data_IF_692485222727
#
_entry.id   IF_692485222727
#
_cell.length_a   1.000
_cell.length_b   1.000
_cell.length_c   1.000
_cell.angle_alpha   90.00
_cell.angle_beta   90.00
_cell.angle_gamma   90.00
#
_symmetry.space_group_name_H-M   'P 1'
#
loop_
_entity.id
_entity.type
_entity.pdbx_description
1 polymer ?
#
# COMPACT_ATOMS: atom_id res chain seq x y z
N UNK A 1 20.39 -8.18 14.75
CA UNK A 1 21.16 -8.61 13.58
C UNK A 1 21.56 -6.88 12.53
N UNK A 2 22.58 -6.89 12.03
CA UNK A 2 22.41 -6.15 10.94
C UNK A 2 21.79 -6.66 9.89
N UNK A 3 21.86 -5.72 8.56
CA UNK A 3 20.83 -5.88 7.77
C UNK A 3 21.64 -7.01 6.94
N UNK A 4 23.05 -7.05 6.72
CA UNK A 4 23.62 -7.86 6.05
C UNK A 4 23.69 -9.13 6.61
N UNK A 5 24.14 -9.61 8.12
CA UNK A 5 23.65 -10.67 9.10
C UNK A 5 22.36 -10.77 8.61
N UNK A 6 21.19 -10.50 8.77
CA UNK A 6 20.07 -11.18 8.75
C UNK A 6 19.74 -11.73 6.96
N UNK A 7 20.62 -11.09 6.02
CA UNK A 7 20.72 -11.55 4.39
C UNK A 7 21.09 -12.73 4.59
N UNK A 8 22.34 -12.66 5.15
CA UNK A 8 23.12 -14.25 5.20
C UNK A 8 22.70 -14.80 5.83
N UNK A 9 21.97 -14.84 7.27
CA UNK A 9 21.40 -16.17 7.74
C UNK A 9 20.33 -16.74 7.22
N UNK A 10 19.62 -15.43 6.10
CA UNK A 10 18.21 -16.34 5.57
C UNK A 10 18.92 -17.32 4.51
N UNK A 11 19.87 -16.34 3.79
CA UNK A 11 20.66 -17.39 2.72
C UNK A 11 21.32 -18.54 3.11
N UNK A 12 21.73 -18.93 3.96
CA UNK A 12 22.06 -20.04 4.52
C UNK A 12 20.93 -21.19 5.14
N UNK A 13 19.56 -20.66 5.45
CA UNK A 13 18.82 -21.31 5.58
C UNK A 13 18.07 -22.27 4.19
N UNK A 14 18.38 -21.63 3.38
CA UNK A 14 17.86 -21.44 2.18
C UNK A 14 19.21 -22.59 1.11
N UNK A 15 19.98 -22.92 1.78
CA UNK A 15 20.84 -23.68 0.96
C UNK A 15 20.85 -25.01 0.89
N UNK A 16 20.72 -25.69 -0.09
CA UNK A 16 21.61 -25.37 -1.00
C UNK A 16 20.65 -24.59 -2.45
N UNK A 17 19.51 -23.85 -1.84
CA UNK A 17 19.07 -22.69 -3.20
C UNK A 17 19.55 -21.72 -3.55
N UNK A 18 19.75 -20.88 -5.04
CA UNK A 18 20.21 -20.07 -4.75
C UNK A 18 19.95 -18.72 -4.39
N UNK A 19 20.12 -17.98 -3.53
CA UNK A 19 19.64 -16.88 -2.50
C UNK A 19 20.73 -15.90 -2.80
N UNK A 20 20.52 -15.04 -3.59
CA UNK A 20 21.42 -13.49 -3.00
C UNK A 20 21.03 -12.50 -2.16
N UNK A 21 21.72 -12.65 -1.09
CA UNK A 21 21.91 -11.58 0.01
C UNK A 21 22.06 -10.20 -0.84
N UNK A 22 21.52 -9.22 -0.76
CA UNK A 22 21.81 -7.80 -0.65
C UNK A 22 21.67 -6.55 0.41
N UNK A 23 21.90 -5.64 0.44
CA UNK A 23 21.52 -4.20 1.40
C UNK A 23 20.56 -3.30 0.90
N UNK A 24 19.25 -2.84 0.81
CA UNK A 24 18.66 -1.75 0.47
C UNK A 24 18.15 -0.97 1.80
N UNK A 25 18.16 0.65 0.69
CA UNK A 25 17.77 1.63 1.82
C UNK A 25 18.84 2.45 2.68
N UNK A 26 19.21 3.72 2.25
CA UNK A 26 20.38 3.93 2.82
C UNK A 26 20.87 4.36 3.93
N UNK A 27 21.85 4.27 4.38
CA UNK A 27 22.38 4.12 5.70
C UNK A 27 21.60 3.94 6.90
N UNK A 28 20.71 4.73 7.77
CA UNK A 28 19.98 4.55 8.91
C UNK A 28 18.49 3.69 8.50
N UNK A 29 18.33 3.74 7.39
CA UNK A 29 17.17 2.88 6.87
C UNK A 29 17.15 1.68 6.25
N UNK A 30 18.49 0.73 6.34
CA UNK A 30 19.34 -0.31 5.79
C UNK A 30 18.62 -1.30 6.09
N UNK A 31 18.32 -2.37 5.22
CA UNK A 31 17.67 -3.60 5.37
C UNK A 31 18.05 -4.64 4.68
N UNK A 32 17.82 -5.69 5.07
CA UNK A 32 18.27 -6.79 4.25
C UNK A 32 17.29 -6.84 2.97
N UNK A 33 17.63 -7.07 2.13
CA UNK A 33 17.09 -7.76 0.73
C UNK A 33 17.42 -8.91 0.11
N UNK A 34 16.63 -10.10 -0.08
CA UNK A 34 17.13 -11.64 -0.57
C UNK A 34 16.41 -12.16 -1.32
N UNK A 35 17.19 -11.64 -2.35
CA UNK A 35 16.51 -12.33 -4.06
C UNK A 35 16.58 -14.17 -4.18
N UNK A 36 15.46 -14.87 -3.95
CA UNK A 36 15.25 -16.33 -3.71
C UNK A 36 14.49 -16.56 -5.21
N UNK A 37 14.67 -18.25 -5.93
CA UNK A 37 14.24 -18.54 -6.84
C UNK A 37 12.54 -19.06 -6.21
N UNK A 38 11.83 -18.57 -7.44
CA UNK A 38 10.30 -18.65 -6.63
C UNK A 38 10.09 -20.01 -6.30
N UNK A 39 10.47 -21.16 -6.66
CA UNK A 39 10.60 -22.36 -6.31
C UNK A 39 10.40 -22.30 -4.48
N UNK A 40 11.52 -21.84 -3.82
CA UNK A 40 12.21 -21.40 -2.41
C UNK A 40 11.28 -20.59 -2.26
N UNK A 41 10.90 -19.73 -2.94
CA UNK A 41 9.38 -18.01 -2.38
C UNK A 41 8.89 -19.02 -1.19
N UNK A 42 8.23 -19.85 -0.70
CA UNK A 42 7.54 -20.39 0.33
C UNK A 42 8.25 -20.80 1.63
N UNK A 43 9.27 -21.68 1.00
CA UNK A 43 9.77 -22.17 2.43
C UNK A 43 11.12 -20.85 2.94
N UNK A 44 11.35 -19.82 2.05
CA UNK A 44 12.17 -18.65 2.39
C UNK A 44 11.29 -17.84 3.23
N UNK A 45 9.83 -18.00 3.25
CA UNK A 45 9.29 -16.94 4.33
C UNK A 45 9.03 -17.96 5.29
N UNK A 46 8.64 -19.15 4.90
CA UNK A 46 8.56 -20.13 6.60
C UNK A 46 9.91 -20.07 7.17
N UNK A 47 11.13 -20.25 6.80
CA UNK A 47 12.28 -20.34 7.34
C UNK A 47 12.60 -18.92 8.25
N UNK A 48 12.37 -17.69 7.63
CA UNK A 48 12.38 -16.18 8.00
C UNK A 48 11.09 -15.89 9.21
N UNK A 49 10.12 -17.19 9.22
CA UNK A 49 9.08 -16.91 10.67
C UNK A 49 9.77 -17.74 11.84
N UNK A 50 9.94 -19.14 11.42
CA UNK A 50 10.92 -20.21 12.33
C UNK A 50 11.80 -20.24 12.70
N UNK A 51 12.53 -19.47 12.05
CA UNK A 51 14.12 -19.29 12.70
C UNK A 51 14.47 -18.59 13.85
N UNK A 52 15.21 -18.92 15.28
CA UNK A 52 15.03 -18.23 16.60
C UNK A 52 15.76 -17.32 16.18
N UNK A 53 16.81 -17.10 15.37
CA UNK A 53 17.29 -15.78 15.20
C UNK A 53 17.09 -14.86 14.12
N UNK A 54 16.07 -15.17 13.31
CA UNK A 54 15.29 -14.21 12.23
C UNK A 54 13.64 -13.65 12.82
N UNK A 55 13.31 -14.56 13.56
CA UNK A 55 12.51 -14.58 14.21
C UNK A 55 10.93 -13.49 13.40
N UNK A 56 10.72 -13.63 11.93
CA UNK A 56 10.08 -12.37 11.70
C UNK A 56 8.46 -12.81 11.49
N UNK A 57 8.13 -12.54 12.59
CA UNK A 57 6.33 -13.21 13.17
C UNK A 57 5.65 -11.78 12.94
N UNK A 58 5.94 -11.08 12.08
CA UNK A 58 5.46 -10.03 11.39
C UNK A 58 5.73 -10.06 10.20
N UNK A 59 4.71 -10.17 9.94
CA UNK A 59 4.23 -9.90 7.91
C UNK A 59 3.79 -8.09 8.35
N UNK A 60 4.29 -7.50 7.02
CA UNK A 60 4.12 -5.88 6.62
C UNK A 60 3.15 -5.65 5.75
N UNK A 61 3.68 -6.40 4.31
CA UNK A 61 2.87 -6.05 3.17
C UNK A 61 3.52 -7.24 2.14
N UNK A 62 3.15 -8.00 1.08
CA UNK A 62 3.34 -8.32 -0.26
C UNK A 62 2.77 -7.16 -1.60
N UNK A 63 3.72 -7.33 -2.27
CA UNK A 63 3.05 -6.46 -4.06
C UNK A 63 4.05 -6.99 -4.48
N UNK A 64 3.87 -6.41 -5.56
CA UNK A 64 5.00 -6.81 -7.17
C UNK A 64 5.53 -5.41 -7.58
N UNK A 65 6.24 -5.82 -9.29
CA UNK A 65 7.13 -4.64 -9.49
C UNK A 65 7.12 -5.70 -10.55
N UNK A 66 6.56 -4.38 -11.89
CA UNK A 66 6.74 -4.97 -13.28
C UNK A 66 7.78 -4.74 -14.15
N UNK A 67 9.01 -5.65 -14.14
CA UNK A 67 10.35 -5.30 -14.85
C UNK A 67 10.25 -5.82 -16.32
N UNK A 68 8.92 -5.64 -17.01
CA UNK A 68 8.81 -5.80 -17.88
C UNK A 68 8.91 -7.10 -18.67
N UNK A 69 10.25 -6.49 -20.00
CA UNK A 69 10.10 -8.08 -20.45
C UNK A 69 11.10 -9.19 -19.53
N UNK A 70 11.32 -8.63 -18.42
CA UNK A 70 12.34 -9.68 -17.63
C UNK A 70 11.28 -10.15 -16.16
N UNK A 71 9.90 -10.32 -16.48
CA UNK A 71 8.65 -10.54 -15.60
C UNK A 71 8.05 -10.10 -14.35
N UNK A 72 7.93 -10.53 -13.43
CA UNK A 72 7.43 -9.37 -12.30
C UNK A 72 8.39 -9.84 -11.17
N UNK A 73 8.81 -9.23 -10.25
CA UNK A 73 9.25 -9.43 -8.89
C UNK A 73 8.07 -9.47 -7.66
N UNK A 74 7.77 -10.69 -7.36
CA UNK A 74 6.95 -10.30 -5.95
C UNK A 74 7.97 -9.90 -4.77
N UNK A 75 7.38 -8.79 -4.01
CA UNK A 75 7.79 -8.80 -2.80
C UNK A 75 7.17 -9.27 -1.52
N UNK A 76 8.22 -8.86 -0.47
CA UNK A 76 7.21 -9.32 1.09
C UNK A 76 8.59 -9.06 1.49
N UNK A 77 7.66 -7.56 2.71
CA UNK A 77 7.86 -7.13 4.04
C UNK A 77 7.76 -7.90 5.15
N UNK A 78 8.87 -8.60 6.15
CA UNK A 78 8.84 -9.37 7.17
C UNK A 78 9.40 -8.27 8.17
N UNK A 79 9.19 -8.66 9.58
CA UNK A 79 9.61 -8.24 10.22
C UNK A 79 9.39 -9.06 11.24
N UNK A 80 11.09 -8.45 12.42
CA UNK A 80 10.72 -9.13 13.83
C UNK A 80 10.42 -8.25 15.08
N UNK A 81 8.95 -8.62 15.54
CA UNK A 81 8.71 -7.69 16.84
C UNK A 81 9.95 -8.00 17.91
N UNK A 82 10.07 -9.08 18.16
CA UNK A 82 11.27 -9.90 19.08
C UNK A 82 12.78 -9.35 18.86
N UNK A 83 13.39 -9.25 17.81
CA UNK A 83 14.86 -8.78 17.21
C UNK A 83 15.00 -7.35 17.22
N UNK A 84 13.71 -6.60 16.30
CA UNK A 84 13.87 -5.23 15.82
C UNK A 84 14.55 -5.07 14.51
N UNK A 85 14.62 -6.41 13.87
CA UNK A 85 15.00 -5.97 12.45
C UNK A 85 13.63 -6.64 11.37
N UNK A 86 14.21 -6.23 10.06
CA UNK A 86 13.13 -6.72 9.15
C UNK A 86 13.95 -7.43 7.72
N UNK A 87 13.27 -7.95 6.71
CA UNK A 87 13.95 -8.62 5.17
C UNK A 87 13.10 -7.98 4.76
N UNK A 88 13.31 -7.86 3.30
CA UNK A 88 12.74 -7.84 2.27
C UNK A 88 13.14 -9.28 1.43
N UNK A 89 12.14 -10.46 1.62
CA UNK A 89 12.02 -11.18 0.41
C UNK A 89 11.72 -10.84 -1.27
N UNK A 90 12.43 -11.17 -1.93
CA UNK A 90 12.07 -11.13 -3.31
C UNK A 90 12.05 -11.95 -4.52
N UNK A 91 11.39 -12.85 -4.97
CA UNK A 91 11.60 -13.34 -6.38
C UNK A 91 10.70 -13.06 -7.54
N UNK A 92 11.27 -13.76 -8.82
CA UNK A 92 11.05 -13.29 -9.83
C UNK A 92 10.12 -14.24 -10.46
N UNK A 93 9.09 -13.81 -11.08
CA UNK A 93 8.46 -14.82 -11.48
C UNK A 93 8.56 -14.07 -13.68
N UNK A 94 7.89 -15.50 -14.25
CA UNK A 94 7.82 -15.29 -15.63
C UNK A 94 6.15 -14.28 -15.99
N UNK A 95 6.76 -13.93 -17.21
CA UNK A 95 5.88 -12.84 -17.41
C UNK A 95 4.46 -13.64 -18.53
N UNK A 96 4.77 -14.34 -18.65
CA UNK A 96 3.91 -15.60 -19.92
C UNK A 96 2.73 -15.87 -18.93
N UNK A 97 3.37 -16.60 -18.18
CA UNK A 97 2.44 -17.14 -16.97
C UNK A 97 3.13 -17.19 -15.58
N UNK A 98 2.99 -15.73 -14.94
CA UNK A 98 3.13 -15.36 -13.82
C UNK A 98 2.23 -16.29 -12.48
N UNK A 99 3.03 -16.89 -11.71
CA UNK A 99 2.93 -17.31 -10.94
C UNK A 99 3.97 -17.86 -9.72
N UNK A 100 3.77 -17.92 -7.98
CA UNK A 100 3.93 -17.68 -7.12
C UNK A 100 3.01 -18.93 -6.05
N UNK A 101 4.08 -19.64 -5.24
CA UNK A 101 3.33 -19.92 -4.42
C UNK A 101 2.99 -19.62 -3.09
N UNK A 102 1.01 -19.40 -3.09
CA UNK A 102 1.13 -18.48 -2.08
C UNK A 102 1.63 -19.15 -0.57
N UNK A 103 1.62 -17.65 0.42
CA UNK A 103 1.80 -18.17 1.80
C UNK A 103 1.32 -17.54 2.89
N UNK A 104 -0.09 -17.73 2.56
CA UNK A 104 -1.13 -17.44 3.19
C UNK A 104 -0.95 -18.40 4.76
N UNK A 105 -0.73 -19.62 4.36
CA UNK A 105 -0.73 -20.81 5.32
C UNK A 105 0.66 -20.52 6.19
N UNK A 106 1.54 -19.29 5.70
CA UNK A 106 3.03 -19.50 6.49
C UNK A 106 2.12 -17.67 7.40
N UNK A 107 1.53 -16.37 6.25
CA UNK A 107 1.36 -15.71 7.43
C UNK A 107 0.01 -15.16 6.76
N UNK A 108 -1.08 -15.73 7.69
CA UNK A 108 -2.43 -15.38 7.35
C UNK A 108 -3.11 -14.08 6.71
N UNK A 109 -2.19 -13.01 7.33
CA UNK A 109 -2.46 -11.71 6.47
C UNK A 109 -2.08 -11.38 5.04
N UNK A 110 -1.11 -12.15 4.64
CA UNK A 110 -0.89 -12.20 3.24
C UNK A 110 -2.40 -11.85 2.42
N UNK A 111 -3.25 -12.91 2.81
CA UNK A 111 -4.23 -13.05 1.69
C UNK A 111 -5.04 -11.73 0.96
N UNK A 112 -4.85 -10.94 1.95
CA UNK A 112 -5.33 -9.55 1.07
C UNK A 112 -4.70 -9.12 0.09
N UNK A 113 -3.27 -8.98 0.38
CA UNK A 113 -2.37 -8.36 -0.58
C UNK A 113 -2.28 -9.40 -1.63
N UNK A 114 -1.82 -11.29 -1.23
CA UNK A 114 -2.14 -11.80 -2.92
C UNK A 114 -3.21 -11.34 -3.72
N UNK A 115 -4.32 -11.35 -3.23
CA UNK A 115 -5.63 -11.18 -3.53
C UNK A 115 -5.37 -9.60 -4.57
N UNK A 116 -4.79 -8.07 -3.37
CA UNK A 116 -4.58 -7.38 -4.59
C UNK A 116 -3.34 -7.49 -5.65
N UNK A 117 -2.58 -7.72 -5.53
CA UNK A 117 -1.35 -8.57 -6.37
C UNK A 117 -1.58 -9.06 -7.51
N UNK A 118 -2.84 -10.13 -7.49
CA UNK A 118 -3.22 -10.80 -8.51
C UNK A 118 -4.20 -10.00 -9.38
N UNK A 119 -4.89 -9.25 -8.62
CA UNK A 119 -6.39 -8.18 -9.38
C UNK A 119 -5.23 -7.32 -10.24
N UNK A 120 -4.12 -6.66 -9.41
CA UNK A 120 -3.60 -5.82 -9.97
C UNK A 120 -2.21 -5.88 -11.02
N UNK A 121 -1.83 -7.52 -11.00
CA UNK A 121 -0.41 -7.29 -11.90
C UNK A 121 -0.87 -8.46 -12.31
N UNK A 122 -1.79 -9.34 -12.02
CA UNK A 122 -2.08 -10.95 -12.71
C UNK A 122 -1.30 -11.79 -12.71
N UNK A 123 -0.70 -11.93 -11.57
CA UNK A 123 0.16 -13.13 -10.66
C UNK A 123 -0.67 -13.86 -9.90
N UNK A 124 -0.91 -15.30 -10.40
CA UNK A 124 -1.23 -16.02 -9.81
C UNK A 124 -0.68 -16.37 -8.84
N UNK A 125 -1.29 -17.01 -7.22
CA UNK A 125 -0.94 -17.51 -5.93
C UNK A 125 -1.62 -18.79 -6.12
N UNK A 126 -0.49 -20.42 -6.15
CA UNK A 126 -0.97 -21.27 -6.29
C UNK A 126 -1.14 -21.80 -4.58
N UNK A 127 -2.29 -22.31 -4.33
CA UNK A 127 -2.32 -22.71 -3.18
C UNK A 127 -3.84 -21.92 -2.35
N UNK A 128 -3.36 -20.78 -2.88
CA UNK A 128 -4.25 -19.60 -2.08
C UNK A 128 -6.12 -19.98 -2.55
N UNK A 129 -6.77 -20.36 -1.23
CA UNK A 129 -8.48 -20.52 -1.44
C UNK A 129 -9.04 -20.04 -2.32
N UNK A 130 -8.62 -18.32 -2.02
CA UNK A 130 -10.25 -17.43 -2.12
C UNK A 130 -9.59 -16.44 -3.08
N UNK A 131 -8.85 -16.76 -3.97
CA UNK A 131 -7.79 -15.70 -5.04
C UNK A 131 -9.02 -15.49 -6.22
N UNK A 132 -9.70 -14.16 -5.77
CA UNK A 132 -10.80 -13.59 -6.41
C UNK A 132 -10.17 -12.03 -5.67
N UNK A 133 -10.99 -11.00 -7.37
CA UNK A 133 -10.72 -9.92 -7.35
C UNK A 133 -11.65 -9.15 -5.78
N UNK A 134 -10.50 -7.85 -5.84
CA UNK A 134 -10.98 -7.04 -4.13
C UNK A 134 -11.21 -5.50 -4.67
N UNK A 135 -10.36 -4.93 -5.12
CA UNK A 135 -10.37 -3.57 -5.59
C UNK A 135 -10.87 -3.09 -6.06
N UNK A 136 -11.06 -3.32 -7.88
CA UNK A 136 -11.81 -3.19 -8.97
C UNK A 136 -13.18 -3.26 -9.06
N UNK A 137 -13.99 -2.75 -9.42
CA UNK A 137 -15.08 -2.36 -9.78
C UNK A 137 -15.30 -3.84 -10.87
N UNK A 138 -16.05 -4.81 -11.03
CA UNK A 138 -16.45 -5.84 -11.37
C UNK A 138 -16.24 -6.18 -13.05
N UNK A 139 -16.69 -4.70 -13.20
CA UNK A 139 -16.43 -4.68 -15.07
C UNK A 139 -15.24 -3.61 -15.65
N UNK A 140 -14.28 -4.28 -14.97
CA UNK A 140 -12.82 -3.53 -14.97
C UNK A 140 -12.16 -4.70 -15.70
N UNK A 141 -11.69 -4.10 -16.64
CA UNK A 141 -10.61 -5.24 -17.75
C UNK A 141 -9.43 -4.61 -17.11
N UNK A 142 -8.49 -5.71 -17.53
CA UNK A 142 -7.11 -6.00 -17.30
C UNK A 142 -6.77 -5.14 -15.67
N UNK A 143 -4.97 -5.18 -15.39
CA UNK A 143 -4.29 -5.32 -14.78
C UNK A 143 -3.55 -4.06 -14.58
N UNK A 144 -4.29 -2.71 -13.88
CA UNK A 144 -3.60 -1.44 -13.65
C UNK A 144 -2.28 -0.76 -13.51
N UNK A 145 -1.46 -2.05 -12.51
CA UNK A 145 -0.10 -1.54 -12.11
C UNK A 145 0.84 -2.28 -13.09
N UNK A 146 0.14 -3.09 -14.07
CA UNK A 146 1.19 -3.14 -15.22
C UNK A 146 1.62 -2.10 -15.97
N UNK A 147 3.39 -2.04 -16.41
CA UNK A 147 4.00 -1.03 -16.45
C UNK A 147 3.24 -0.01 -18.44
N UNK A 148 2.81 -1.61 -19.01
CA UNK A 148 2.04 -1.33 -20.18
C UNK A 148 0.60 -1.06 -20.17
N UNK A 149 0.27 -1.15 -19.29
CA UNK A 149 -1.46 -0.76 -19.14
C UNK A 149 -1.87 0.59 -18.98
N UNK A 150 -2.49 1.32 -19.99
CA UNK A 150 -2.48 2.48 -20.67
C UNK A 150 -3.47 2.97 -19.80
N UNK A 151 -2.79 4.05 -18.59
CA UNK A 151 -3.92 5.15 -17.66
C UNK A 151 -4.87 5.94 -18.71
N UNK A 152 -6.41 5.07 -19.04
CA UNK A 152 -6.81 6.01 -19.77
C UNK A 152 -7.43 7.63 -18.72
N UNK A 153 -7.60 7.40 -17.54
CA UNK A 153 -7.34 8.70 -16.82
C UNK A 153 -6.26 10.42 -17.64
N UNK A 154 -4.96 9.39 -17.88
CA UNK A 154 -4.03 10.65 -18.83
C UNK A 154 -3.88 11.13 -20.34
N UNK A 155 -5.49 9.95 -20.75
CA UNK A 155 -6.16 10.34 -22.12
C UNK A 155 -6.98 11.36 -21.69
N UNK A 156 -8.18 10.99 -21.34
CA UNK A 156 -9.12 12.12 -20.62
C UNK A 156 -9.18 13.50 -20.05
N UNK A 157 -7.96 13.74 -19.44
CA UNK A 157 -8.04 15.32 -18.76
C UNK A 157 -6.24 15.28 -19.20
N UNK A 158 -6.39 16.31 -20.37
CA UNK A 158 -4.65 16.72 -20.39
C UNK A 158 -4.36 17.51 -19.10
N UNK A 159 -3.04 16.73 -19.12
CA UNK A 159 -1.97 17.41 -18.03
C UNK A 159 -1.05 18.61 -18.10
N UNK A 160 -1.15 19.51 -16.72
CA UNK A 160 -1.92 19.54 -15.91
C UNK A 160 -3.09 19.63 -15.87
N UNK A 161 -4.11 18.98 -15.75
CA UNK A 161 -5.44 19.50 -15.92
C UNK A 161 -6.03 20.93 -14.71
N UNK A 162 -6.50 21.63 -15.66
CA UNK A 162 -7.38 23.02 -14.80
C UNK A 162 -7.18 22.77 -13.72
N UNK A 163 -6.40 24.17 -12.82
CA UNK A 163 -5.85 23.40 -11.24
C UNK A 163 -7.51 23.92 -10.60
N UNK A 164 -8.22 24.42 -10.96
CA UNK A 164 -10.01 24.81 -11.06
C UNK A 164 -10.41 24.95 -11.76
N UNK A 165 -11.99 24.49 -11.64
CA UNK A 165 -12.96 24.95 -12.30
C UNK A 165 -13.12 26.08 -12.96
N UNK A 166 -12.70 26.64 -14.17
CA UNK A 166 -12.98 28.40 -14.70
C UNK A 166 -11.67 28.40 -15.83
N UNK A 167 -10.08 27.80 -15.26
CA UNK A 167 -9.25 28.59 -16.25
C UNK A 167 -9.53 28.04 -17.70
N UNK A 168 -8.99 29.03 -18.04
CA UNK A 168 -8.98 28.39 -19.63
C UNK A 168 -7.78 28.58 -20.27
N UNK A 169 -7.56 27.91 -21.79
CA UNK A 169 -6.33 27.44 -22.14
C UNK A 169 -5.70 29.11 -22.84
N UNK A 170 -5.09 29.98 -22.15
CA UNK A 170 -3.71 30.37 -22.16
C UNK A 170 -2.68 30.24 -21.67
N UNK A 171 -2.14 29.09 -21.79
CA UNK A 171 -0.37 29.31 -21.33
C UNK A 171 0.21 28.47 -21.85
N UNK A 172 1.63 28.66 -22.36
CA UNK A 172 2.30 28.75 -23.48
C UNK A 172 2.63 27.49 -23.66
N UNK A 173 2.58 26.64 -24.84
CA UNK A 173 2.89 25.41 -25.38
C UNK A 173 4.19 24.94 -25.39
N UNK A 174 4.41 23.77 -24.04
CA UNK A 174 5.72 23.05 -23.80
C UNK A 174 4.93 22.05 -25.22
N UNK A 175 5.49 21.31 -25.96
CA UNK A 175 4.83 19.76 -26.92
C UNK A 175 4.79 19.39 -25.89
N UNK A 176 3.55 18.61 -25.46
CA UNK A 176 3.95 17.08 -24.94
C UNK A 176 4.84 15.97 -25.12
N UNK A 177 5.93 15.67 -23.90
CA UNK A 177 6.14 14.41 -24.13
C UNK A 177 5.40 13.42 -24.46
N UNK A 178 5.64 12.38 -24.97
CA UNK A 178 4.70 11.00 -25.42
C UNK A 178 4.99 10.46 -24.78
N UNK A 179 4.24 9.59 -23.76
CA UNK A 179 4.97 8.13 -23.46
C UNK A 179 4.81 7.05 -24.41
N UNK A 180 5.83 6.35 -23.99
CA UNK A 180 5.53 4.83 -24.90
C UNK A 180 4.14 4.32 -25.02
N UNK A 181 3.80 3.94 -26.85
CA UNK A 181 2.71 3.09 -26.26
C UNK A 181 1.48 3.90 -26.35
N UNK A 182 1.54 5.17 -26.20
CA UNK A 182 -0.16 5.86 -26.31
C UNK A 182 -0.45 6.42 -27.98
N UNK A 183 -1.60 5.97 -28.01
CA UNK A 183 -2.10 5.90 -29.60
C UNK A 183 -2.30 7.43 -29.94
N UNK A 184 -2.17 8.25 -31.35
CA UNK A 184 -2.88 9.73 -30.84
C UNK A 184 -3.86 10.12 -30.95
N UNK A 185 -4.49 11.23 -30.15
CA UNK A 185 -5.79 11.74 -30.13
C UNK A 185 -6.51 11.38 -31.48
N UNK A 186 -8.10 10.55 -31.41
CA UNK A 186 -8.49 10.57 -32.48
C UNK A 186 -8.25 9.01 -33.11
N UNK A 187 -7.21 8.27 -32.98
CA UNK A 187 -7.22 7.03 -33.26
C UNK A 187 -7.76 6.01 -32.41
N UNK A 188 -8.23 6.06 -31.44
CA UNK A 188 -8.95 5.43 -30.88
C UNK A 188 -10.35 6.05 -29.96
N UNK A 189 -11.26 5.07 -30.27
CA UNK A 189 -12.67 5.53 -29.61
C UNK A 189 -13.57 6.65 -30.42
N UNK A 190 -14.71 6.43 -30.56
CA UNK A 190 -15.88 6.97 -31.72
C UNK A 190 -15.54 8.89 -31.27
N UNK A 191 -15.42 9.80 -31.91
CA UNK A 191 -15.67 11.04 -31.65
C UNK A 191 -16.96 11.66 -31.26
N UNK A 192 -17.05 12.10 -30.08
CA UNK A 192 -18.22 12.37 -29.89
C UNK A 192 -18.97 13.46 -31.00
N UNK A 193 -19.87 13.40 -31.38
CA UNK A 193 -20.12 14.38 -32.67
C UNK A 193 -21.07 15.19 -31.59
N UNK A 194 -20.49 16.40 -31.90
CA UNK A 194 -21.24 17.59 -30.99
C UNK A 194 -22.96 17.82 -31.61
N UNK A 195 -23.89 16.97 -30.41
CA UNK A 195 -25.10 17.58 -30.76
C UNK A 195 -25.34 18.67 -30.63
N UNK A 196 -26.13 19.29 -31.67
CA UNK A 196 -26.42 19.67 -32.13
C UNK A 196 -25.86 21.37 -32.74
N UNK A 197 -26.01 20.82 -33.80
CA UNK A 197 -25.84 22.00 -35.39
C UNK A 197 -27.22 22.08 -36.57
N UNK A 198 -28.36 21.99 -36.15
CA UNK A 198 -29.40 21.68 -37.36
C UNK A 198 -30.14 23.03 -36.71
N UNK A 199 -30.04 23.75 -38.07
CA UNK A 199 -31.06 24.28 -38.37
C UNK A 199 -31.14 25.54 -37.72
N UNK A 200 -30.79 27.12 -38.96
CA UNK A 200 -31.11 28.17 -38.88
C UNK A 200 -32.81 28.16 -39.19
N UNK A 201 -33.22 29.09 -38.02
CA UNK A 201 -34.83 29.18 -38.10
C UNK A 201 -35.68 30.30 -37.23
N UNK A 202 -35.50 31.66 -38.31
CA UNK A 202 -36.19 33.01 -37.84
C UNK A 202 -37.46 32.80 -36.72
N UNK A 203 -37.55 33.24 -35.91
CA UNK A 203 -38.61 33.25 -35.07
C UNK A 203 -38.48 33.91 -33.75
N UNK A 204 -39.41 34.84 -33.09
CA UNK A 204 -39.40 36.17 -32.44
C UNK A 204 -38.70 36.33 -30.82
N UNK A 205 -37.98 37.15 -30.97
CA UNK A 205 -37.57 38.04 -29.66
C UNK A 205 -38.11 37.80 -28.96
N UNK A 206 -38.22 36.89 -27.71
CA UNK A 206 -38.96 37.51 -26.00
C UNK A 206 -37.73 37.60 -25.49
N UNK A 207 -37.30 38.81 -24.72
CA UNK A 207 -36.69 39.40 -23.58
C UNK A 207 -37.24 38.33 -22.25
N UNK A 208 -35.84 38.25 -21.72
CA UNK A 208 -36.56 37.99 -20.44
C UNK A 208 -35.40 39.42 -19.50
N UNK A 209 -36.40 40.06 -18.29
CA UNK A 209 -35.29 40.97 -17.54
C UNK A 209 -34.15 40.83 -16.84
N UNK A 210 -33.22 41.41 -16.79
CA UNK A 210 -32.06 41.03 -16.22
C UNK A 210 -32.85 41.61 -14.45
N UNK A 211 -32.28 40.49 -13.33
CA UNK A 211 -32.77 40.88 -12.06
C UNK A 211 -31.72 41.58 -11.53
N UNK A 212 -32.33 42.65 -10.65
CA UNK A 212 -31.23 43.58 -10.15
C UNK A 212 -30.30 43.17 -8.88
N UNK A 213 -29.22 43.54 -8.94
CA UNK A 213 -28.19 42.95 -7.74
C UNK A 213 -28.65 43.36 -6.25
N UNK A 214 -29.08 42.40 -5.64
CA UNK A 214 -29.09 42.86 -4.03
C UNK A 214 -27.82 42.37 -3.28
N UNK A 215 -27.26 43.47 -2.26
CA UNK A 215 -26.42 43.72 -1.27
C UNK A 215 -26.51 42.96 -0.37
N UNK A 216 -25.62 42.41 -0.13
CA UNK A 216 -24.62 41.48 0.33
C UNK A 216 -24.72 42.01 2.32
N UNK A 217 -25.55 41.69 3.18
CA UNK A 217 -25.38 41.93 4.63
C UNK A 217 -24.04 41.94 5.01
N UNK A 218 -23.86 42.75 5.81
CA UNK A 218 -22.05 42.52 6.23
C UNK A 218 -21.95 41.61 7.24
N UNK A 219 -20.63 40.82 7.89
CA UNK A 219 -20.49 40.10 8.75
C UNK A 219 -20.28 40.44 9.81
N UNK A 220 -20.92 39.55 10.59
CA UNK A 220 -20.70 40.12 12.12
C UNK A 220 -19.01 39.85 12.68
N UNK A 221 -18.64 40.62 13.50
CA UNK A 221 -17.39 40.07 13.86
C UNK A 221 -16.97 39.10 14.70
N UNK A 222 -15.46 38.52 14.57
CA UNK A 222 -15.26 37.27 14.99
C UNK A 222 -15.40 37.55 16.90
N UNK A 223 -15.89 36.69 17.52
CA UNK A 223 -15.57 36.90 19.39
C UNK A 223 -14.07 36.51 18.93
N UNK A 224 -13.38 36.80 20.09
CA UNK A 224 -12.44 36.35 20.58
C UNK A 224 -12.11 35.34 21.26
N UNK A 225 -11.22 34.33 20.45
CA UNK A 225 -10.95 32.85 21.72
C UNK A 225 -10.01 33.14 22.21
N UNK A 226 -10.46 32.69 24.04
CA UNK A 226 -9.98 33.01 25.03
C UNK A 226 -8.72 32.43 25.12
N UNK A 227 -7.66 33.25 25.28
CA UNK A 227 -6.10 32.73 25.18
C UNK A 227 -5.87 31.72 26.17
N UNK A 228 -4.99 30.40 26.07
CA UNK A 228 -4.64 29.44 27.07
C UNK A 228 -3.19 29.74 27.61
N UNK A 229 -3.42 30.04 28.63
CA UNK A 229 -2.44 30.32 30.03
C UNK A 229 -1.09 29.85 29.84
N UNK A 230 0.41 29.50 29.36
CA UNK A 230 1.30 28.73 29.81
C UNK A 230 1.92 28.46 31.10
N UNK A 231 1.75 27.10 31.04
CA UNK A 231 1.60 26.49 32.27
C UNK A 231 3.14 26.23 32.73
N UNK A 232 4.24 27.56 33.68
CA UNK A 232 5.46 27.35 34.17
C UNK A 232 5.58 26.21 35.04
N UNK A 233 6.84 25.63 34.90
CA UNK A 233 7.79 24.91 35.68
C UNK A 233 9.03 24.98 35.30
N UNK A 234 10.13 24.94 36.54
CA UNK A 234 9.78 24.02 37.78
C UNK A 234 10.30 24.51 38.97
N UNK A 235 10.45 23.31 40.43
CA UNK A 235 10.54 23.65 41.45
C UNK A 235 10.82 22.14 42.18
N UNK A 236 12.05 21.89 42.46
CA UNK A 236 12.65 20.51 43.31
C UNK A 236 11.83 21.15 44.64
N UNK A 237 11.41 19.23 45.03
CA UNK A 237 11.90 19.40 46.61
C UNK A 237 11.95 17.70 46.75
N UNK A 238 12.85 17.31 47.34
CA UNK A 238 13.46 15.90 47.43
C UNK A 238 12.65 14.73 48.54
N UNK A 239 12.93 13.43 49.12
CA UNK A 239 11.88 12.74 49.20
C UNK A 239 12.02 12.21 50.79
N UNK A 240 10.94 11.50 51.67
CA UNK A 240 10.59 10.96 52.82
C UNK A 240 9.68 9.91 52.61
N UNK A 241 9.13 8.67 52.94
CA UNK A 241 10.00 7.65 53.55
C UNK A 241 9.25 6.49 53.95
N UNK A 242 9.91 5.59 53.57
CA UNK A 242 9.12 4.36 54.24
C UNK A 242 8.35 3.77 54.52
N UNK A 243 7.69 2.41 54.42
CA UNK A 243 6.30 1.75 54.86
C UNK A 243 6.82 0.04 54.38
N UNK A 244 7.60 -0.48 54.34
CA UNK A 244 7.68 -2.04 54.52
C UNK A 244 6.48 -2.73 55.48
N UNK A 245 6.89 -3.95 55.40
CA UNK A 245 5.59 -4.73 54.79
C UNK A 245 5.09 -6.11 55.43
N UNK A 246 3.87 -6.89 55.75
CA UNK A 246 3.55 -7.97 55.85
C UNK A 246 2.33 -8.26 55.27
N UNK A 247 2.00 -9.61 55.20
CA UNK A 247 2.89 -10.96 55.38
C UNK A 247 1.89 -11.89 54.97
N UNK A 248 1.91 -12.92 53.98
CA UNK A 248 1.51 -14.23 54.47
C UNK A 248 -0.38 -14.84 54.08
N UNK A 249 -0.53 -15.61 53.01
CA UNK A 249 -1.96 -16.18 52.75
C UNK A 249 -2.29 -16.68 51.60
N UNK A 250 -1.22 -18.56 52.04
CA UNK A 250 -2.05 -19.33 50.67
C UNK A 250 -2.98 -19.84 50.97
N UNK A 251 -3.68 -20.40 50.41
CA UNK A 251 -4.60 -20.74 50.64
C UNK A 251 -4.89 -22.45 49.40
N UNK A 252 -4.51 -23.50 49.65
CA UNK A 252 -4.49 -24.62 49.09
C UNK A 252 -6.05 -24.70 48.49
N UNK A 253 -5.74 -25.71 47.64
CA UNK A 253 -6.80 -27.01 46.75
C UNK A 253 -6.81 -27.94 47.99
N UNK A 254 -8.03 -28.39 47.87
CA UNK A 254 -8.65 -30.00 48.47
C UNK A 254 -8.66 -30.91 47.25
N UNK A 255 -7.84 -32.26 47.16
CA UNK A 255 -8.32 -33.15 46.29
C UNK A 255 -8.27 -34.11 47.51
N UNK A 256 -9.27 -34.90 47.52
CA UNK A 256 -9.31 -36.07 47.92
C UNK A 256 -10.48 -37.22 47.99
N UNK A 257 -10.18 -38.58 47.96
CA UNK A 257 -10.93 -39.17 47.25
C UNK A 257 -12.21 -40.05 48.06
N UNK A 258 -13.22 -40.77 47.85
CA UNK A 258 -13.82 -42.63 48.51
C UNK A 258 -14.61 -42.27 49.96
N UNK A 259 -15.39 -42.51 49.43
CA UNK A 259 -16.41 -43.42 50.26
C UNK A 259 -17.39 -44.19 49.43
N UNK A 260 -17.58 -45.60 49.52
CA UNK A 260 -17.76 -47.13 49.26
C UNK A 260 -19.97 -46.84 49.60
N UNK A 261 -20.61 -47.28 48.71
CA UNK A 261 -21.59 -48.08 49.02
C UNK A 261 -22.30 -48.60 47.48
#
# INVERSE_FOLDING_TARGET
>A
MTPEEVGRRVAALLAPAEATPSVSGGQRHARATVDVPAASWREALLSARDDAELACDYFDWLSAVDELADGFDVVAHLWSTRHRHGVLLRTRVRREAPAVASVVDVYPGAAWHERETHEMFGIDFAGHHELRPLLLPPEFEGHPLRKEFILASRVAKPWPGAKEPGESEAGGGRRPIRPPGVPAPGEWGTTPTPAGAGGVGEGPRGGTPARPARERPARPASAARPTRTPRSAPGTDGPAGSGGPSSRGAAERPDAAEETD
#
